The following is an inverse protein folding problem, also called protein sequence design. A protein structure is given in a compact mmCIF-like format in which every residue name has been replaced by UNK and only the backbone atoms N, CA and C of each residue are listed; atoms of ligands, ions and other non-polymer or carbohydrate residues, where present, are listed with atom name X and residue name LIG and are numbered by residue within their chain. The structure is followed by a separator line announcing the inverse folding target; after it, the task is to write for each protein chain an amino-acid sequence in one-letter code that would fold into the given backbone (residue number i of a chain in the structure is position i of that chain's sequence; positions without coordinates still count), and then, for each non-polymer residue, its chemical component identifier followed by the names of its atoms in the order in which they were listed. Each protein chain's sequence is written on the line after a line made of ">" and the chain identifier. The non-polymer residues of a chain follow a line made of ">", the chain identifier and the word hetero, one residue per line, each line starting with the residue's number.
data_IF_864738936446
#
_entry.id   IF_864738936446
#
_cell.length_a   1.000
_cell.length_b   1.000
_cell.length_c   1.000
_cell.angle_alpha   90.00
_cell.angle_beta   90.00
_cell.angle_gamma   90.00
#
_symmetry.space_group_name_H-M   'P 1'
#
loop_
_entity.id
_entity.type
_entity.pdbx_description
1 polymer ?
#
# COMPACT_ATOMS: atom_id res chain seq x y z
N UNK A 1 5.10 1.53 -27.61
CA UNK A 1 5.09 0.75 -26.47
C UNK A 1 4.37 -0.84 -26.79
N UNK A 2 5.34 -1.70 -26.87
CA UNK A 2 5.07 -3.18 -26.66
C UNK A 2 3.92 -3.37 -25.03
N UNK A 3 2.88 -3.46 -25.48
CA UNK A 3 1.94 -3.82 -24.71
C UNK A 3 1.67 -5.10 -23.60
N UNK A 4 3.09 -4.89 -22.47
CA UNK A 4 3.48 -6.12 -21.50
C UNK A 4 2.29 -5.82 -20.72
N UNK A 5 1.45 -7.32 -20.07
CA UNK A 5 0.45 -7.16 -19.37
C UNK A 5 0.71 -6.83 -17.98
N UNK A 6 0.66 -5.88 -17.35
CA UNK A 6 0.87 -5.77 -16.22
C UNK A 6 0.99 -6.72 -14.67
N UNK A 7 1.96 -6.58 -13.81
CA UNK A 7 1.18 -7.44 -12.97
C UNK A 7 0.50 -7.12 -12.23
N UNK A 8 -0.11 -8.11 -11.55
CA UNK A 8 -1.09 -7.93 -10.45
C UNK A 8 -1.35 -8.47 -9.22
N UNK A 9 0.11 -8.85 -8.60
CA UNK A 9 0.95 -9.22 -7.31
C UNK A 9 2.22 -8.94 -7.36
N UNK A 10 2.28 -9.13 -6.34
CA UNK A 10 3.76 -8.96 -5.72
C UNK A 10 4.26 -10.37 -5.43
N UNK A 11 5.62 -10.59 -5.98
CA UNK A 11 6.39 -12.18 -5.14
C UNK A 11 7.37 -11.51 -4.65
N UNK A 12 7.42 -11.37 -3.16
CA UNK A 12 8.01 -11.35 -2.29
C UNK A 12 9.30 -12.57 -2.00
N UNK A 13 10.71 -12.58 -2.96
CA UNK A 13 11.48 -13.95 -3.50
C UNK A 13 12.79 -13.72 -1.56
N UNK A 14 12.24 -12.40 -0.85
CA UNK A 14 13.35 -12.90 0.35
C UNK A 14 13.87 -11.01 0.57
N UNK A 15 14.83 -11.34 1.37
CA UNK A 15 16.02 -10.24 1.69
C UNK A 15 17.39 -10.52 1.21
N UNK A 16 18.31 -9.52 1.14
CA UNK A 16 19.45 -9.06 0.77
C UNK A 16 19.85 -8.02 1.13
N UNK A 17 21.70 -8.66 1.36
CA UNK A 17 21.83 -6.97 2.55
C UNK A 17 22.24 -5.72 1.81
N UNK A 18 22.37 -6.09 0.02
CA UNK A 18 22.68 -4.93 -0.32
C UNK A 18 21.91 -4.85 -1.67
N UNK A 19 21.59 -3.92 -2.15
CA UNK A 19 21.11 -3.17 -3.66
C UNK A 19 20.81 -4.48 -4.86
N UNK A 20 22.52 -4.59 -4.93
CA UNK A 20 22.52 -5.21 -6.55
C UNK A 20 22.70 -6.80 -5.94
N UNK A 21 22.58 -7.44 -4.62
CA UNK A 21 22.40 -8.58 -4.01
C UNK A 21 20.72 -8.88 -4.60
N UNK A 22 19.87 -7.83 -4.20
CA UNK A 22 18.08 -7.79 -4.16
C UNK A 22 18.05 -7.47 -5.90
N UNK A 23 18.79 -6.81 -6.27
CA UNK A 23 18.37 -6.44 -8.11
C UNK A 23 19.01 -8.02 -9.35
N UNK A 24 19.80 -8.79 -8.16
CA UNK A 24 20.26 -9.91 -9.03
C UNK A 24 19.16 -10.89 -9.11
N UNK A 25 18.13 -10.59 -8.09
CA UNK A 25 17.39 -11.99 -7.63
C UNK A 25 15.74 -11.46 -8.37
N UNK A 26 15.60 -10.91 -8.84
CA UNK A 26 14.35 -10.07 -10.04
C UNK A 26 14.60 -10.41 -11.32
N UNK A 27 13.60 -11.20 -10.98
CA UNK A 27 13.29 -12.05 -12.66
C UNK A 27 11.81 -11.71 -13.43
N UNK A 28 10.93 -11.31 -12.91
CA UNK A 28 9.84 -10.90 -13.56
C UNK A 28 9.07 -9.86 -13.09
N UNK A 29 8.42 -8.78 -13.66
CA UNK A 29 7.64 -7.85 -13.19
C UNK A 29 6.55 -8.31 -11.99
N UNK A 30 6.58 -7.71 -10.82
CA UNK A 30 6.14 -7.63 -10.04
C UNK A 30 6.98 -8.47 -8.56
N UNK A 31 8.35 -9.02 -9.06
CA UNK A 31 8.98 -9.51 -7.98
C UNK A 31 9.49 -8.40 -7.66
N UNK A 32 9.66 -9.05 -5.95
CA UNK A 32 10.62 -8.34 -5.11
C UNK A 32 11.10 -8.14 -3.85
N UNK A 33 12.37 -7.47 -3.33
CA UNK A 33 13.09 -8.42 -2.20
C UNK A 33 13.25 -6.61 -1.44
N UNK A 34 13.11 -7.56 -0.30
CA UNK A 34 13.97 -6.16 0.65
C UNK A 34 15.34 -6.51 1.11
N UNK A 35 15.82 -4.93 0.87
CA UNK A 35 16.80 -4.96 1.05
C UNK A 35 17.17 -4.36 2.83
N UNK A 36 17.81 -5.16 3.56
CA UNK A 36 17.98 -5.41 4.87
C UNK A 36 19.48 -5.48 5.52
N UNK A 37 19.45 -4.26 6.43
CA UNK A 37 21.06 -4.12 7.01
C UNK A 37 21.01 -3.89 8.53
N UNK A 38 20.90 -4.60 9.34
CA UNK A 38 20.38 -4.36 10.76
C UNK A 38 19.23 -4.04 11.22
N UNK A 39 18.42 -3.54 9.79
CA UNK A 39 17.27 -3.15 9.88
C UNK A 39 16.56 -2.76 8.20
N UNK A 40 15.38 -2.51 8.34
CA UNK A 40 14.80 -2.66 6.65
C UNK A 40 15.50 -1.54 6.05
N UNK A 41 16.01 -1.33 5.05
CA UNK A 41 16.28 0.00 3.96
C UNK A 41 15.32 -0.11 3.22
N UNK A 42 15.26 -0.70 2.30
CA UNK A 42 14.34 -0.50 0.69
C UNK A 42 13.27 -1.79 0.56
N UNK A 43 12.53 -1.80 -0.29
CA UNK A 43 11.68 -2.77 -1.20
C UNK A 43 12.63 -2.39 -2.36
N UNK A 44 13.21 -3.90 -2.75
CA UNK A 44 13.61 -3.84 -4.64
C UNK A 44 12.68 -4.10 -5.51
N UNK A 45 11.89 -3.26 -6.63
CA UNK A 45 10.74 -4.50 -7.43
C UNK A 45 11.42 -4.20 -8.97
N UNK A 46 11.01 -5.42 -9.11
CA UNK A 46 11.05 -5.27 -10.81
C UNK A 46 9.47 -4.77 -11.09
N UNK A 47 9.94 -3.35 -12.10
CA UNK A 47 8.82 -2.82 -12.42
C UNK A 47 7.51 -3.19 -12.39
N UNK A 48 6.10 -3.16 -12.27
CA UNK A 48 4.96 -4.19 -12.60
C UNK A 48 4.61 -3.85 -13.53
N UNK A 49 4.33 -2.81 -14.04
CA UNK A 49 4.37 -2.71 -15.59
C UNK A 49 4.59 -3.45 -16.38
N UNK A 50 6.17 -3.61 -16.69
CA UNK A 50 6.95 -4.69 -17.52
C UNK A 50 7.80 -3.89 -18.30
N UNK A 51 7.57 -2.57 -18.05
CA UNK A 51 9.05 -1.89 -18.52
C UNK A 51 10.99 -2.07 -18.68
N UNK A 52 10.89 -3.68 -17.44
CA UNK A 52 12.22 -3.61 -17.60
C UNK A 52 13.36 -2.76 -16.61
N UNK A 53 12.67 -1.82 -15.78
CA UNK A 53 13.02 -1.39 -14.80
C UNK A 53 13.24 -1.51 -12.99
N UNK A 54 14.25 -1.23 -12.41
CA UNK A 54 14.20 -1.54 -10.96
C UNK A 54 13.48 -0.43 -10.34
N UNK A 55 12.74 -0.43 -9.38
CA UNK A 55 12.19 0.47 -8.38
C UNK A 55 12.74 0.17 -7.23
N UNK A 56 12.75 1.28 -6.25
CA UNK A 56 13.34 1.56 -4.95
C UNK A 56 12.58 2.22 -4.37
N UNK A 57 11.72 1.19 -3.33
CA UNK A 57 10.60 1.97 -2.43
C UNK A 57 11.49 2.09 -1.11
N UNK A 58 11.54 3.18 -0.74
CA UNK A 58 12.79 3.94 0.89
C UNK A 58 11.78 3.44 1.85
N UNK A 59 12.41 2.50 2.83
CA UNK A 59 11.61 1.64 3.96
C UNK A 59 12.05 2.38 5.37
N UNK A 60 13.29 2.99 4.92
CA UNK A 60 14.29 3.78 6.23
C UNK A 60 13.89 5.47 6.25
N UNK A 61 13.21 5.73 7.25
CA UNK A 61 12.65 7.16 7.57
C UNK A 61 13.95 7.91 8.06
N UNK A 62 14.82 7.21 8.40
CA UNK A 62 16.19 8.52 8.63
C UNK A 62 16.56 8.84 7.44
N UNK A 63 16.53 7.79 6.23
CA UNK A 63 16.97 8.41 4.94
C UNK A 63 16.06 9.18 4.04
N UNK A 64 15.09 9.37 4.50
CA UNK A 64 14.37 10.46 4.19
C UNK A 64 12.23 10.29 4.05
N UNK A 65 11.79 10.46 3.29
CA UNK A 65 10.40 10.29 3.45
C UNK A 65 10.32 9.10 2.69
N UNK A 66 9.26 7.53 3.39
CA UNK A 66 9.73 6.28 3.61
C UNK A 66 8.17 5.57 3.61
N UNK A 67 7.95 4.58 3.54
CA UNK A 67 7.04 3.63 3.09
C UNK A 67 6.90 2.72 4.12
N UNK A 68 5.72 2.62 4.82
CA UNK A 68 5.36 1.45 5.75
C UNK A 68 5.42 0.22 5.24
N UNK A 69 5.61 -0.80 5.27
CA UNK A 69 5.80 -1.86 5.17
C UNK A 69 5.04 -2.51 6.57
N UNK A 70 3.93 -3.34 5.91
CA UNK A 70 3.22 -4.87 6.60
C UNK A 70 3.48 -5.78 6.27
N UNK A 71 3.86 -6.55 7.17
CA UNK A 71 4.26 -8.10 6.57
C UNK A 71 2.73 -8.99 7.92
N UNK A 72 2.01 -9.40 7.32
CA UNK A 72 0.66 -9.92 8.18
C UNK A 72 0.51 -11.51 6.94
N UNK A 73 0.49 -12.43 7.71
CA UNK A 73 -0.07 -13.82 7.18
C UNK A 73 0.32 -13.97 5.55
N UNK A 74 1.59 -13.98 6.26
CA UNK A 74 2.40 -14.10 4.43
C UNK A 74 2.37 -13.54 3.42
N UNK A 75 1.38 -12.38 3.77
CA UNK A 75 1.63 -11.22 2.32
C UNK A 75 2.50 -10.23 2.89
N UNK A 76 2.59 -9.25 1.94
CA UNK A 76 2.82 -7.45 2.38
C UNK A 76 2.02 -6.80 1.74
N UNK A 77 1.79 -5.53 2.49
CA UNK A 77 1.21 -4.13 2.09
C UNK A 77 2.08 -3.34 2.48
N UNK A 78 2.15 -1.83 1.91
CA UNK A 78 2.71 -0.87 1.40
C UNK A 78 1.73 0.27 1.19
N UNK A 79 2.24 1.01 2.27
CA UNK A 79 1.71 2.51 2.43
C UNK A 79 2.52 3.47 2.65
N UNK A 80 2.17 4.61 1.62
CA UNK A 80 1.11 5.02 0.85
C UNK A 80 1.28 4.27 -0.69
N UNK A 81 0.80 4.25 -1.44
CA UNK A 81 0.97 4.15 -3.09
C UNK A 81 2.12 4.41 -3.38
N UNK A 82 3.00 3.71 -4.06
CA UNK A 82 4.02 3.87 -4.88
C UNK A 82 3.31 4.60 -6.66
N UNK A 83 4.64 5.84 -6.45
CA UNK A 83 4.57 6.42 -7.46
C UNK A 83 5.95 6.57 -8.33
N UNK A 84 6.56 6.46 -9.05
CA UNK A 84 8.02 6.69 -9.75
C UNK A 84 7.43 8.26 -10.53
N UNK A 85 8.18 8.97 -10.23
CA UNK A 85 8.32 10.30 -10.78
C UNK A 85 9.32 10.03 -11.74
N UNK A 86 8.77 9.73 -13.35
CA UNK A 86 9.96 9.93 -14.30
C UNK A 86 10.11 8.26 -15.00
N UNK A 87 10.54 8.21 -16.10
CA UNK A 87 10.38 6.54 -16.65
C UNK A 87 8.94 6.26 -17.14
N UNK A 88 8.70 5.15 -16.62
CA UNK A 88 7.51 4.99 -17.10
C UNK A 88 6.44 5.40 -16.64
N UNK A 89 6.38 6.37 -15.34
CA UNK A 89 5.23 6.54 -14.68
C UNK A 89 4.55 5.65 -13.74
N UNK A 90 4.88 4.44 -13.39
CA UNK A 90 3.76 3.83 -12.58
C UNK A 90 3.55 4.08 -11.27
N UNK A 91 2.01 3.90 -11.44
CA UNK A 91 1.45 4.44 -9.85
C UNK A 91 0.30 3.26 -9.66
N UNK A 92 0.96 2.90 -8.56
CA UNK A 92 -0.13 1.70 -7.98
C UNK A 92 0.12 1.48 -5.96
N UNK A 93 -1.05 0.67 -5.57
CA UNK A 93 -0.62 0.51 -4.41
C UNK A 93 -0.58 -1.01 -4.03
N UNK A 94 0.32 -1.38 -2.96
CA UNK A 94 0.55 -2.73 -2.82
C UNK A 94 -0.52 -3.37 -1.24
N UNK A 95 -1.23 -4.11 -1.62
CA UNK A 95 -2.50 -4.50 -0.19
C UNK A 95 -2.53 -5.92 -0.37
N UNK A 96 -1.74 -6.75 0.56
CA UNK A 96 -1.61 -7.68 0.75
C UNK A 96 -1.30 -8.73 -0.04
N UNK A 97 -0.40 -8.51 -1.12
CA UNK A 97 0.30 -8.71 -2.03
C UNK A 97 -0.21 -8.46 -3.68
N UNK A 98 -1.52 -8.08 -3.65
CA UNK A 98 -2.24 -7.55 -4.36
C UNK A 98 -1.93 -6.19 -5.11
N UNK A 99 -1.42 -5.81 -6.37
CA UNK A 99 -1.05 -4.76 -7.32
C UNK A 99 -2.37 -3.91 -7.95
N UNK A 100 -2.69 -2.74 -7.08
CA UNK A 100 -4.20 -1.93 -7.33
C UNK A 100 -3.33 -0.94 -8.33
N UNK A 101 -3.52 -1.00 -9.03
CA UNK A 101 -3.53 0.24 -10.15
C UNK A 101 -3.78 1.33 -10.01
N UNK A 102 -3.07 2.38 -10.27
CA UNK A 102 -4.00 3.82 -10.00
C UNK A 102 -3.50 4.72 -11.53
N UNK A 103 -4.74 5.18 -12.14
CA UNK A 103 -4.97 5.32 -13.36
C UNK A 103 -4.86 4.86 -14.74
N UNK A 104 -3.39 4.75 -15.12
CA UNK A 104 -3.25 3.43 -15.56
C UNK A 104 -3.67 1.88 -15.56
N UNK A 105 -3.85 0.99 -16.14
CA UNK A 105 -4.19 -0.32 -15.70
C UNK A 105 -5.09 -0.36 -14.85
N UNK A 106 -5.89 0.30 -14.50
CA UNK A 106 -7.39 -0.17 -13.68
C UNK A 106 -8.21 -0.98 -13.99
N UNK A 107 -8.45 -1.33 -14.95
CA UNK A 107 -9.44 -2.36 -15.74
C UNK A 107 -8.59 -3.92 -15.03
N UNK A 108 -9.55 -4.51 -14.74
CA UNK A 108 -9.00 -6.03 -13.70
C UNK A 108 -8.04 -5.67 -12.75
N UNK A 109 -8.09 -4.97 -11.50
CA UNK A 109 -8.08 -4.80 -10.22
C UNK A 109 -8.51 -5.49 -9.44
N UNK A 110 -8.27 -6.25 -8.79
CA UNK A 110 -8.85 -6.88 -7.58
C UNK A 110 -8.17 -6.55 -6.41
N UNK A 111 -9.28 -5.97 -5.56
CA UNK A 111 -8.90 -6.21 -4.23
C UNK A 111 -8.88 -7.17 -3.14
N UNK A 112 -7.43 -7.42 -1.94
CA UNK A 112 -7.48 -8.96 -1.77
C UNK A 112 -8.86 -8.80 -0.93
N UNK A 113 -9.25 -10.22 0.11
CA UNK A 113 -9.85 -10.18 1.18
C UNK A 113 -9.97 -9.19 1.84
N UNK A 114 -11.48 -8.88 2.50
CA UNK A 114 -11.25 -7.90 3.47
C UNK A 114 -12.15 -8.46 4.49
N UNK A 115 -11.83 -8.04 5.62
CA UNK A 115 -12.68 -8.62 7.22
C UNK A 115 -13.52 -7.89 7.56
N UNK A 116 -14.80 -7.87 7.48
CA UNK A 116 -15.88 -6.98 7.81
C UNK A 116 -16.09 -6.73 9.75
N UNK A 117 -15.29 -7.90 10.22
CA UNK A 117 -15.59 -7.70 11.43
C UNK A 117 -14.42 -6.80 12.41
N UNK A 118 -13.85 -6.21 11.25
CA UNK A 118 -13.19 -4.47 11.41
C UNK A 118 -13.59 -3.43 11.85
N UNK A 119 -14.49 -3.38 11.25
CA UNK A 119 -15.56 -2.28 11.24
C UNK A 119 -16.06 -1.51 12.39
N UNK A 120 -16.75 -2.90 13.48
CA UNK A 120 -17.10 -1.75 14.69
C UNK A 120 -16.04 -1.51 15.44
N UNK A 121 -15.01 -2.12 15.63
CA UNK A 121 -13.70 -1.63 15.98
C UNK A 121 -13.25 0.07 15.38
N UNK A 122 -13.09 -0.20 13.62
CA UNK A 122 -12.71 0.97 12.95
C UNK A 122 -14.07 2.36 13.22
N UNK A 123 -15.03 1.77 13.70
CA UNK A 123 -16.49 2.85 14.32
C UNK A 123 -16.13 3.08 15.59
N UNK A 124 -16.10 2.34 16.56
CA UNK A 124 -15.37 2.71 17.88
C UNK A 124 -14.42 3.55 18.07
N UNK A 125 -13.42 3.31 17.36
CA UNK A 125 -12.08 4.54 17.32
C UNK A 125 -12.39 5.32 16.60
N UNK A 126 -13.16 6.02 15.62
CA UNK A 126 -13.82 7.14 15.12
C UNK A 126 -14.17 8.08 16.43
N UNK A 127 -13.39 9.40 16.14
CA UNK A 127 -13.95 10.58 16.63
C UNK A 127 -15.32 10.70 16.29
N UNK A 128 -16.32 11.61 16.98
CA UNK A 128 -17.29 12.07 16.55
C UNK A 128 -17.29 14.23 16.59
N UNK A 129 -16.28 14.60 17.11
CA UNK A 129 -16.01 15.99 17.08
C UNK A 129 -14.97 16.09 16.28
N UNK A 130 -14.09 15.63 15.44
CA UNK A 130 -13.43 15.89 14.54
C UNK A 130 -12.69 14.72 13.43
N UNK A 131 -13.11 14.97 12.17
CA UNK A 131 -12.26 14.11 11.26
C UNK A 131 -10.70 13.60 11.38
N UNK A 132 -10.53 12.51 11.16
CA UNK A 132 -9.09 11.83 11.25
C UNK A 132 -8.89 11.29 10.01
N UNK A 133 -7.79 10.68 9.91
CA UNK A 133 -6.94 9.82 8.55
C UNK A 133 -7.09 8.67 8.87
N UNK A 134 -7.31 7.55 8.20
CA UNK A 134 -6.95 6.19 8.09
C UNK A 134 -5.98 5.56 8.59
N UNK A 135 -4.70 6.57 8.51
CA UNK A 135 -3.30 5.85 9.08
C UNK A 135 -3.43 6.19 10.49
N UNK A 136 -3.98 7.13 11.65
CA UNK A 136 -4.71 7.53 12.55
C UNK A 136 -5.19 6.24 13.58
N UNK A 137 -6.04 5.96 12.52
CA UNK A 137 -7.10 4.43 12.94
C UNK A 137 -5.82 3.33 12.85
N UNK A 138 -5.83 3.24 11.90
CA UNK A 138 -4.75 2.15 11.87
C UNK A 138 -3.55 1.95 12.83
N UNK A 139 -2.87 2.81 13.16
CA UNK A 139 -2.09 2.57 14.25
C UNK A 139 -2.94 2.72 15.17
N UNK A 140 -3.73 3.35 15.75
CA UNK A 140 -4.80 3.03 17.35
C UNK A 140 -5.04 1.20 17.12
N UNK A 141 -5.70 0.50 16.63
CA UNK A 141 -6.06 -0.47 16.42
C UNK A 141 -5.33 -1.35 15.82
N UNK A 142 -3.75 -1.14 15.58
CA UNK A 142 -3.03 -2.22 14.69
C UNK A 142 -3.22 -3.06 13.44
N UNK A 143 -3.80 -2.27 12.53
CA UNK A 143 -4.24 -2.64 11.75
C UNK A 143 -3.39 -2.24 10.71
N UNK A 144 -3.68 -2.95 9.37
CA UNK A 144 -3.03 -2.47 7.84
C UNK A 144 -4.08 -0.95 7.32
N UNK A 145 -3.06 0.35 7.08
CA UNK A 145 -3.62 1.76 6.54
C UNK A 145 -4.60 1.41 5.49
N UNK A 146 -4.81 0.45 4.48
CA UNK A 146 -5.18 -0.08 3.23
C UNK A 146 -6.80 -0.76 4.07
N UNK A 147 -7.08 -1.92 5.16
CA UNK A 147 -7.67 -2.11 6.00
C UNK A 147 -8.54 -1.53 6.10
N UNK A 148 -7.87 -0.56 7.31
CA UNK A 148 -8.65 1.04 7.94
C UNK A 148 -9.06 1.63 7.04
N UNK A 149 -8.86 2.61 5.94
CA UNK A 149 -9.21 3.10 4.50
C UNK A 149 -10.01 2.50 4.16
N UNK A 150 -10.36 0.99 3.72
CA UNK A 150 -11.83 0.21 3.18
C UNK A 150 -12.92 0.01 4.29
N UNK A 151 -12.75 -0.28 5.58
CA UNK A 151 -13.48 -0.42 6.41
C UNK A 151 -13.73 1.19 6.56
N UNK A 152 -13.07 2.29 6.70
CA UNK A 152 -13.83 3.89 6.97
C UNK A 152 -14.81 4.10 6.03
N UNK A 153 -14.38 4.00 4.28
CA UNK A 153 -15.26 4.10 3.01
C UNK A 153 -16.73 2.75 3.35
N UNK A 154 -16.39 1.96 4.11
CA UNK A 154 -17.48 1.01 4.65
C UNK A 154 -18.59 1.73 5.24
N UNK A 155 -18.14 2.05 5.65
CA UNK A 155 -19.05 2.93 7.39
C UNK A 155 -19.31 4.17 6.96
N UNK A 156 -18.83 5.11 5.78
CA UNK A 156 -19.41 5.97 5.00
C UNK A 156 -20.56 5.41 4.47
N UNK A 157 -20.06 4.55 3.58
CA UNK A 157 -21.38 4.13 2.62
C UNK A 157 -22.85 3.37 3.53
N UNK A 158 -22.85 2.88 4.50
CA UNK A 158 -23.61 2.91 5.43
C UNK A 158 -24.25 3.64 6.41
N UNK A 159 -23.99 4.87 6.19
CA UNK A 159 -24.06 6.05 6.92
C UNK A 159 -23.48 6.29 8.45
N UNK A 160 -22.84 5.37 8.90
CA UNK A 160 -22.24 5.44 10.06
C UNK A 160 -21.20 6.58 10.62
N UNK A 161 -19.93 6.79 9.54
CA UNK A 161 -19.19 7.54 9.48
C UNK A 161 -19.13 8.59 8.49
N UNK A 162 -18.53 9.64 8.23
CA UNK A 162 -18.30 10.93 7.10
C UNK A 162 -17.18 11.18 6.52
N UNK A 163 -17.09 11.03 5.50
CA UNK A 163 -15.99 11.30 4.93
C UNK A 163 -15.94 13.28 4.97
N UNK A 164 -14.15 13.34 4.82
CA UNK A 164 -14.20 15.00 4.85
C UNK A 164 -14.31 15.88 3.48
N UNK A 165 -14.46 16.84 2.93
CA UNK A 165 -14.26 17.65 1.83
C UNK A 165 -13.37 18.91 1.83
N UNK A 166 -12.59 19.17 0.37
CA UNK A 166 -11.89 19.85 0.04
C UNK A 166 -10.88 19.30 0.71
N UNK A 167 -9.78 20.41 1.48
CA UNK A 167 -8.62 19.77 2.30
C UNK A 167 -8.64 18.67 3.57
N UNK A 168 -10.12 18.34 3.91
CA UNK A 168 -9.96 17.35 4.91
C UNK A 168 -10.43 15.67 3.94
N UNK A 169 -10.42 15.83 2.97
CA UNK A 169 -10.80 14.71 1.57
C UNK A 169 -9.68 13.45 2.36
N UNK A 170 -10.50 12.41 2.37
CA UNK A 170 -9.68 11.02 3.12
C UNK A 170 -9.66 10.81 3.96
N UNK A 171 -10.18 12.10 5.06
CA UNK A 171 -10.17 11.87 6.54
C UNK A 171 -11.56 11.75 6.44
N UNK A 172 -12.08 11.30 8.01
CA UNK A 172 -13.28 10.33 8.58
C UNK A 172 -13.45 10.97 9.83
N UNK A 173 -15.02 11.03 9.94
CA UNK A 173 -15.55 11.24 11.68
C UNK A 173 -16.52 10.35 11.80
N UNK A 174 -17.19 10.11 12.95
CA UNK A 174 -18.03 8.99 13.37
C UNK A 174 -19.53 9.80 13.21
N UNK A 175 -20.52 9.55 12.55
CA UNK A 175 -21.88 10.51 12.78
C UNK A 175 -22.79 9.60 14.36
N UNK A 176 -23.61 10.74 14.84
CA UNK A 176 -24.15 10.35 15.69
C UNK A 176 -24.76 9.15 15.92
#
# INVERSE_FOLDING_TARGET
>A
MTTTTPARKIHLLGSASYRDEAEAMLAAPGDAVLVERGLLRSLILCCPDGCGETLVVNLDPRAGKAWRLYQRRGAISVYPSVWRDGGCESHFIVWKDRILWCGVFNEGNEEPDYDPAIEPLVLDALPADRFVDPATIAQQLDLIVWDAGKALRRLVAHGEAREGVGSFKGTFERLP
#
